data_IF_038941218016
#
_entry.id   IF_038941218016
#
_cell.length_a   1.000
_cell.length_b   1.000
_cell.length_c   1.000
_cell.angle_alpha   90.00
_cell.angle_beta   90.00
_cell.angle_gamma   90.00
#
_symmetry.space_group_name_H-M   'P 1'
#
loop_
_entity.id
_entity.type
_entity.pdbx_description
1 polymer ?
#
# COMPACT_ATOMS: atom_id res chain seq x y z
N UNK A 1 24.95 -42.12 40.67
CA UNK A 1 23.71 -41.34 40.95
C UNK A 1 23.24 -41.93 39.75
N UNK A 2 21.82 -43.15 39.27
CA UNK A 2 21.46 -43.80 38.50
C UNK A 2 20.59 -43.72 37.81
N UNK A 3 21.22 -43.16 36.11
CA UNK A 3 20.46 -42.41 35.05
C UNK A 3 19.31 -43.78 34.48
N UNK A 4 18.73 -44.70 35.11
CA UNK A 4 18.35 -45.85 34.59
C UNK A 4 16.60 -45.64 34.45
N UNK A 5 16.31 -44.29 35.18
CA UNK A 5 15.19 -43.50 35.47
C UNK A 5 14.45 -42.48 34.40
N UNK A 6 15.67 -41.74 33.91
CA UNK A 6 15.78 -40.97 33.13
C UNK A 6 15.47 -41.42 31.35
N UNK A 7 15.50 -42.59 31.24
CA UNK A 7 15.21 -43.47 29.89
C UNK A 7 13.73 -43.66 30.05
N UNK A 8 12.94 -43.82 31.28
CA UNK A 8 11.77 -44.13 30.99
C UNK A 8 11.00 -43.09 30.89
N UNK A 9 11.19 -41.91 31.48
CA UNK A 9 10.93 -41.19 32.09
C UNK A 9 10.38 -40.08 30.88
N UNK A 10 11.55 -40.14 29.73
CA UNK A 10 11.66 -39.27 28.27
C UNK A 10 10.60 -39.91 27.29
N UNK A 11 10.27 -40.92 27.32
CA UNK A 11 9.17 -40.84 26.27
C UNK A 11 7.57 -40.90 26.74
N UNK A 12 7.42 -40.83 28.03
CA UNK A 12 6.29 -40.30 28.80
C UNK A 12 6.21 -38.80 28.65
N UNK A 13 7.50 -38.09 29.05
CA UNK A 13 7.46 -36.69 29.08
C UNK A 13 7.16 -36.62 27.35
N UNK A 14 7.69 -36.94 25.96
CA UNK A 14 7.45 -36.53 24.65
C UNK A 14 6.18 -37.56 24.86
N UNK A 15 5.37 -38.15 24.68
CA UNK A 15 4.00 -38.36 25.05
C UNK A 15 2.95 -37.46 25.20
N UNK A 16 3.26 -37.28 26.49
CA UNK A 16 2.90 -35.60 27.00
C UNK A 16 2.60 -34.69 26.60
N UNK A 17 3.75 -34.21 25.80
CA UNK A 17 3.75 -33.58 24.96
C UNK A 17 3.07 -32.80 23.96
N UNK A 18 3.37 -34.06 23.40
CA UNK A 18 2.84 -34.37 21.85
C UNK A 18 1.01 -34.45 21.99
N UNK A 19 0.80 -35.31 23.33
CA UNK A 19 -0.74 -34.80 23.44
C UNK A 19 -1.45 -33.35 23.83
N UNK A 20 -0.36 -32.60 24.63
CA UNK A 20 -0.85 -31.15 24.39
C UNK A 20 -1.17 -30.58 23.21
N UNK A 21 0.58 -30.90 22.32
CA UNK A 21 0.62 -30.09 21.14
C UNK A 21 -0.64 -30.43 20.11
N UNK A 22 -1.48 -31.61 19.92
CA UNK A 22 -2.20 -32.16 19.15
C UNK A 22 -3.68 -31.44 19.58
N UNK A 23 -3.59 -31.43 21.08
CA UNK A 23 -4.69 -30.47 21.51
C UNK A 23 -4.51 -29.10 21.01
N UNK A 24 -3.54 -29.05 21.22
CA UNK A 24 -3.25 -27.32 21.07
C UNK A 24 -3.25 -26.97 19.32
N UNK A 25 -3.08 -27.96 18.88
CA UNK A 25 -2.79 -27.59 16.91
C UNK A 25 -4.77 -27.86 17.05
N UNK A 26 -5.68 -28.85 17.75
CA UNK A 26 -6.97 -28.73 17.34
C UNK A 26 -7.83 -27.81 17.79
N UNK A 27 -7.23 -26.84 18.85
CA UNK A 27 -8.00 -25.90 19.52
C UNK A 27 -7.80 -24.66 18.41
N UNK A 28 -6.50 -24.42 17.50
CA UNK A 28 -6.60 -23.45 16.49
C UNK A 28 -7.08 -23.96 15.42
N UNK A 29 -7.36 -25.08 15.15
CA UNK A 29 -8.27 -25.14 14.09
C UNK A 29 -9.30 -24.84 14.11
N UNK A 30 -10.39 -25.19 15.48
CA UNK A 30 -11.69 -25.00 15.63
C UNK A 30 -11.51 -23.53 15.95
N UNK A 31 -10.59 -22.59 16.46
CA UNK A 31 -11.10 -21.13 16.60
C UNK A 31 -11.31 -20.38 15.31
N UNK A 32 -10.18 -21.43 14.07
CA UNK A 32 -10.36 -20.58 12.92
C UNK A 32 -11.67 -20.91 12.16
N UNK A 33 -12.56 -21.91 12.63
CA UNK A 33 -13.45 -22.38 11.84
C UNK A 33 -14.86 -22.02 12.83
N UNK A 34 -14.87 -21.81 14.05
CA UNK A 34 -15.99 -21.55 14.73
C UNK A 34 -16.12 -20.31 15.41
N UNK A 35 -14.91 -19.50 14.79
CA UNK A 35 -14.83 -17.64 15.26
C UNK A 35 -16.20 -17.26 14.22
N UNK A 36 -16.66 -16.39 15.14
CA UNK A 36 -17.86 -15.77 14.57
C UNK A 36 -16.77 -14.78 13.49
N UNK A 37 -17.29 -14.30 12.21
CA UNK A 37 -16.76 -13.31 11.63
C UNK A 37 -16.73 -11.90 12.28
N UNK A 38 -15.93 -11.33 11.84
CA UNK A 38 -15.69 -10.26 12.60
C UNK A 38 -16.67 -9.32 12.54
N UNK A 39 -17.61 -8.52 13.12
CA UNK A 39 -18.58 -7.05 12.87
C UNK A 39 -18.23 -6.56 11.48
N UNK A 40 -16.84 -6.30 11.71
CA UNK A 40 -16.19 -5.25 10.49
C UNK A 40 -15.62 -5.88 9.06
N UNK A 41 -16.09 -7.63 9.15
CA UNK A 41 -15.30 -8.43 8.16
C UNK A 41 -15.45 -7.76 6.53
N UNK A 42 -16.90 -7.88 6.79
CA UNK A 42 -17.42 -7.19 5.34
C UNK A 42 -16.77 -5.22 4.62
N UNK A 43 -16.64 -4.81 5.88
CA UNK A 43 -16.49 -3.18 6.11
C UNK A 43 -14.86 -3.75 5.64
N UNK A 44 -14.29 -4.33 6.30
CA UNK A 44 -12.65 -4.48 6.15
C UNK A 44 -12.20 -4.64 4.66
N UNK A 45 -12.94 -5.88 4.17
CA UNK A 45 -12.63 -6.36 2.71
C UNK A 45 -13.32 -5.08 1.47
N UNK A 46 -14.52 -4.28 1.91
CA UNK A 46 -14.06 -3.40 1.00
C UNK A 46 -13.56 -2.26 1.13
N UNK A 47 -13.05 -1.96 2.10
CA UNK A 47 -12.24 -0.59 1.98
C UNK A 47 -10.62 -1.82 1.74
N UNK A 48 -10.35 -2.63 1.75
CA UNK A 48 -9.17 -3.00 1.06
C UNK A 48 -9.10 -3.11 -0.18
N UNK A 49 -10.26 -3.13 -1.06
CA UNK A 49 -10.62 -3.11 -2.40
C UNK A 49 -10.60 -1.80 -2.97
N UNK A 50 -11.10 -0.68 -2.24
CA UNK A 50 -11.06 0.27 -2.44
C UNK A 50 -9.52 1.12 -2.70
N UNK A 51 -8.58 0.54 -1.33
CA UNK A 51 -7.44 1.02 -1.32
C UNK A 51 -6.60 0.38 -2.49
N UNK A 52 -6.81 -0.83 -3.00
CA UNK A 52 -6.25 -1.21 -4.10
C UNK A 52 -6.82 -0.62 -5.47
N UNK A 53 -7.90 -0.49 -5.63
CA UNK A 53 -7.71 0.59 -6.85
C UNK A 53 -7.36 2.01 -6.44
N UNK A 54 -7.82 2.82 -5.62
CA UNK A 54 -7.14 4.07 -5.50
C UNK A 54 -5.36 3.50 -5.70
N UNK A 55 -4.72 2.41 -5.01
CA UNK A 55 -3.42 2.63 -5.64
C UNK A 55 -3.04 2.29 -6.99
N UNK A 56 -3.99 1.28 -7.45
CA UNK A 56 -3.34 1.21 -8.96
C UNK A 56 -3.71 2.41 -9.55
N UNK A 57 -4.73 3.08 -9.60
CA UNK A 57 -4.95 4.73 -10.15
C UNK A 57 -4.09 5.25 -10.56
N UNK A 58 -3.28 5.64 -8.89
CA UNK A 58 -2.52 6.24 -8.35
C UNK A 58 -0.92 6.23 -9.21
N UNK A 59 -0.82 4.99 -8.83
CA UNK A 59 0.45 4.26 -9.90
C UNK A 59 0.42 4.34 -11.53
N UNK A 60 -0.68 4.33 -12.20
CA UNK A 60 -1.15 4.60 -13.48
C UNK A 60 -0.75 6.08 -13.73
N UNK A 61 -1.20 7.28 -12.72
CA UNK A 61 -1.04 8.59 -12.80
C UNK A 61 0.25 8.82 -12.62
N UNK A 62 0.91 8.18 -11.54
CA UNK A 62 2.44 9.04 -11.13
C UNK A 62 3.39 8.00 -12.92
N UNK A 63 3.17 7.18 -13.43
CA UNK A 63 3.76 6.35 -13.89
C UNK A 63 3.16 6.57 -15.64
N UNK A 64 2.35 6.99 -16.36
CA UNK A 64 1.92 7.11 -17.29
C UNK A 64 1.59 9.10 -17.81
N UNK A 65 1.54 9.03 -18.92
CA UNK A 65 1.26 10.66 -19.70
C UNK A 65 0.00 10.80 -19.96
N UNK A 66 -0.71 11.57 -19.81
CA UNK A 66 -2.23 11.62 -19.69
C UNK A 66 -2.79 13.19 -20.33
N UNK A 67 -3.57 12.95 -20.80
CA UNK A 67 -4.22 14.17 -21.37
C UNK A 67 -5.84 15.02 -20.52
N UNK A 68 -5.09 16.06 -19.28
CA UNK A 68 -5.50 16.46 -18.45
C UNK A 68 -6.65 17.51 -18.98
N UNK A 69 -6.47 18.43 -19.65
CA UNK A 69 -7.20 18.95 -20.17
C UNK A 69 -6.76 19.68 -21.87
N UNK A 70 -7.15 19.18 -22.87
CA UNK A 70 -7.25 19.34 -23.98
C UNK A 70 -7.52 20.87 -24.57
N UNK A 71 -8.44 21.59 -23.63
CA UNK A 71 -8.33 22.81 -24.65
C UNK A 71 -7.70 23.73 -23.62
N UNK A 72 -7.13 23.70 -22.83
CA UNK A 72 -5.87 24.15 -21.99
C UNK A 72 -4.60 23.66 -22.23
N UNK A 73 -4.33 23.03 -23.41
CA UNK A 73 -3.15 22.18 -23.69
C UNK A 73 -2.65 21.89 -22.29
N UNK A 74 -3.38 21.06 -21.32
CA UNK A 74 -2.53 20.63 -20.22
C UNK A 74 -2.44 19.04 -20.22
N UNK A 75 -1.20 18.45 -20.03
CA UNK A 75 -0.60 17.30 -20.10
C UNK A 75 -0.17 16.77 -19.02
N UNK A 76 -0.01 15.60 -18.43
CA UNK A 76 0.41 14.97 -17.25
C UNK A 76 1.78 14.28 -17.70
N UNK A 77 2.73 14.62 -17.30
CA UNK A 77 4.12 14.07 -17.29
C UNK A 77 4.73 12.73 -16.24
N UNK A 78 5.20 11.82 -16.98
CA UNK A 78 5.72 11.03 -15.39
C UNK A 78 6.53 11.90 -14.43
N UNK A 79 6.07 11.51 -12.95
CA UNK A 79 6.18 12.02 -12.30
C UNK A 79 8.52 12.48 -11.77
N UNK A 80 8.62 11.27 -12.83
CA UNK A 80 10.47 11.06 -12.94
C UNK A 80 10.93 12.26 -13.71
N UNK A 81 9.81 11.94 -14.41
CA UNK A 81 10.58 13.16 -16.03
C UNK A 81 10.13 14.43 -15.52
N UNK A 82 9.16 15.00 -14.73
CA UNK A 82 8.44 15.97 -14.26
C UNK A 82 9.82 16.36 -13.02
N UNK A 83 10.14 15.89 -12.55
CA UNK A 83 11.29 16.02 -11.44
C UNK A 83 13.05 16.43 -12.39
N UNK A 84 13.01 15.19 -13.44
CA UNK A 84 14.21 15.74 -13.89
C UNK A 84 14.23 17.16 -14.85
N UNK A 85 13.38 17.69 -15.06
CA UNK A 85 13.12 18.58 -16.08
C UNK A 85 12.71 20.12 -15.38
N UNK A 86 12.13 19.83 -13.81
CA UNK A 86 12.67 20.86 -12.97
C UNK A 86 14.02 21.38 -12.45
N UNK A 87 14.81 20.33 -12.37
CA UNK A 87 16.08 19.75 -12.03
C UNK A 87 16.89 20.59 -12.95
N UNK A 88 16.29 20.57 -14.23
CA UNK A 88 17.67 21.00 -15.13
C UNK A 88 17.19 22.28 -15.92
N UNK A 89 15.60 23.05 -15.23
CA UNK A 89 15.33 24.25 -15.42
C UNK A 89 15.71 24.90 -14.43
N UNK A 90 16.01 24.93 -13.13
CA UNK A 90 17.01 25.36 -12.27
C UNK A 90 18.07 25.30 -12.16
N UNK A 91 19.01 24.37 -12.42
CA UNK A 91 19.99 24.28 -13.30
C UNK A 91 20.70 25.59 -13.93
N UNK A 92 19.73 25.74 -15.15
CA UNK A 92 19.88 26.31 -16.23
C UNK A 92 19.64 28.09 -15.35
N UNK A 93 18.29 28.56 -15.60
CA UNK A 93 18.11 29.66 -14.54
C UNK A 93 16.79 29.31 -13.59
N UNK A 94 17.67 29.88 -12.18
CA UNK A 94 16.28 29.72 -11.00
C UNK A 94 15.25 30.41 -10.97
N UNK A 95 15.64 31.49 -11.77
CA UNK A 95 14.43 32.91 -11.79
C UNK A 95 12.90 33.00 -13.06
N UNK A 96 13.77 32.34 -13.78
CA UNK A 96 13.29 32.59 -14.94
C UNK A 96 12.30 30.50 -15.03
N UNK A 97 12.83 29.76 -13.93
CA UNK A 97 12.14 28.27 -13.78
C UNK A 97 11.36 28.69 -12.67
N UNK A 98 11.23 30.27 -11.80
CA UNK A 98 10.20 30.00 -10.46
C UNK A 98 9.13 30.82 -11.40
N UNK A 99 9.14 31.81 -12.36
CA UNK A 99 8.64 32.47 -13.27
C UNK A 99 7.58 31.43 -14.37
N UNK A 100 8.43 30.82 -14.80
CA UNK A 100 7.40 29.65 -15.64
C UNK A 100 6.60 28.88 -15.13
N UNK A 101 7.12 28.21 -13.71
CA UNK A 101 5.95 27.45 -13.28
C UNK A 101 5.04 28.18 -12.42
N UNK A 102 5.06 29.52 -11.90
CA UNK A 102 3.77 30.44 -11.52
C UNK A 102 2.54 30.64 -12.79
N UNK A 103 3.50 30.92 -13.94
CA UNK A 103 2.64 30.94 -15.43
C UNK A 103 1.68 29.61 -15.99
N UNK A 104 2.79 28.45 -15.60
CA UNK A 104 2.00 27.04 -15.53
C UNK A 104 1.00 27.13 -14.62
N UNK A 105 1.05 27.12 -13.36
CA UNK A 105 0.10 26.87 -12.24
C UNK A 105 -0.93 28.53 -12.84
N UNK A 106 -1.21 28.99 -12.97
CA UNK A 106 -1.73 30.39 -13.45
C UNK A 106 -3.05 29.97 -14.26
N UNK A 107 -2.37 29.91 -15.65
CA UNK A 107 -3.01 28.48 -17.04
C UNK A 107 -3.89 27.62 -16.49
N UNK A 108 -3.12 26.30 -15.30
CA UNK A 108 -4.05 25.24 -14.87
C UNK A 108 -5.59 25.89 -14.50
N UNK A 109 -5.12 26.87 -13.10
CA UNK A 109 -6.37 27.49 -12.75
C UNK A 109 -6.81 28.34 -12.80
N UNK A 110 -6.67 28.92 -14.02
CA UNK A 110 -7.72 29.91 -14.94
C UNK A 110 -9.14 29.64 -15.03
N UNK A 111 -10.48 29.89 -14.47
CA UNK A 111 -11.43 29.37 -14.93
C UNK A 111 -12.20 30.58 -15.76
N UNK A 112 -12.40 30.19 -16.83
CA UNK A 112 -13.31 31.78 -17.42
C UNK A 112 -14.29 32.00 -17.05
N UNK A 113 -14.55 33.11 -16.18
CA UNK A 113 -15.54 34.04 -16.08
C UNK A 113 -16.65 34.31 -17.18
N UNK A 114 -17.56 33.86 -17.37
CA UNK A 114 -18.80 33.93 -18.01
C UNK A 114 -19.40 35.74 -17.52
N UNK A 115 -19.11 36.66 -18.52
CA UNK A 115 -20.20 37.74 -18.20
C UNK A 115 -21.25 37.60 -19.29
#
# INVERSE_FOLDING_TARGET
>A
MRTDNDRSVVPYAVALLGAFAIVGVLAVAMKNVSAPPSLNAARSQERSKALTETRAAAEAEINSYAKIDGAKGIYRLKVSQAVALTEQMYRANPDAARSNLVSRSDKANFIPTFE
#
